data_IF_900879881126
#
_entry.id   IF_900879881126
#
_cell.length_a   1.000
_cell.length_b   1.000
_cell.length_c   1.000
_cell.angle_alpha   90.00
_cell.angle_beta   90.00
_cell.angle_gamma   90.00
#
_symmetry.space_group_name_H-M   'P 1'
#
loop_
_entity.id
_entity.type
_entity.pdbx_description
1 polymer ?
2 non-polymer ?
3 non-polymer ?
4 non-polymer ?
5 water ?
#
# COMPACT_ATOMS: atom_id res chain seq x y z
N UNK A 16 3.44 31.93 6.37
CA UNK A 16 3.95 30.85 7.26
C UNK A 16 4.50 29.69 6.43
N UNK A 17 5.77 29.30 6.68
CA UNK A 17 6.40 28.20 5.96
C UNK A 17 5.84 26.81 6.28
N UNK A 18 6.00 25.89 5.32
CA UNK A 18 5.47 24.53 5.43
C UNK A 18 6.45 23.45 4.99
N UNK A 19 6.31 22.23 5.52
CA UNK A 19 7.20 21.13 5.16
C UNK A 19 6.72 20.55 3.84
N UNK A 20 5.48 20.88 3.50
CA UNK A 20 4.87 20.39 2.27
C UNK A 20 4.72 21.42 1.17
N UNK A 21 4.64 20.93 -0.05
CA UNK A 21 4.41 21.77 -1.22
C UNK A 21 3.28 21.03 -1.94
N UNK A 22 2.28 21.77 -2.41
CA UNK A 22 1.16 21.13 -3.07
C UNK A 22 1.03 21.44 -4.54
N UNK A 23 0.62 20.44 -5.32
CA UNK A 23 0.44 20.59 -6.75
C UNK A 23 -0.94 20.12 -7.17
N UNK A 24 -1.24 20.35 -8.44
CA UNK A 24 -2.46 19.88 -9.06
C UNK A 24 -1.86 19.18 -10.28
N UNK A 25 -2.57 18.21 -10.85
CA UNK A 25 -2.00 17.48 -11.98
C UNK A 25 -1.26 18.35 -12.96
N UNK A 26 -1.86 19.47 -13.35
CA UNK A 26 -1.24 20.39 -14.29
C UNK A 26 0.24 20.54 -13.95
N UNK A 27 0.50 20.92 -12.71
CA UNK A 27 1.87 21.11 -12.23
C UNK A 27 2.64 19.80 -12.09
N UNK A 28 2.09 18.87 -11.32
CA UNK A 28 2.75 17.59 -11.10
C UNK A 28 3.14 16.87 -12.37
N UNK A 29 2.20 16.77 -13.30
CA UNK A 29 2.44 16.07 -14.56
C UNK A 29 3.63 16.58 -15.34
N UNK A 30 4.06 17.82 -15.04
CA UNK A 30 5.21 18.40 -15.73
C UNK A 30 6.51 17.74 -15.31
N UNK A 31 6.70 17.60 -14.01
CA UNK A 31 7.90 16.98 -13.47
C UNK A 31 8.19 15.59 -14.01
N UNK A 32 7.27 15.08 -14.83
CA UNK A 32 7.44 13.78 -15.44
C UNK A 32 8.76 13.80 -16.22
N UNK A 33 9.10 14.99 -16.72
CA UNK A 33 10.29 15.22 -17.50
C UNK A 33 10.14 14.34 -18.73
N UNK A 34 11.05 13.40 -18.92
CA UNK A 34 10.93 12.52 -20.09
C UNK A 34 10.88 11.06 -19.69
N UNK A 35 10.29 10.78 -18.53
CA UNK A 35 10.21 9.40 -18.08
C UNK A 35 9.37 8.52 -19.02
N UNK A 36 9.94 7.40 -19.46
CA UNK A 36 9.35 6.41 -20.37
C UNK A 36 8.18 5.63 -19.79
N UNK A 37 7.10 5.54 -20.56
CA UNK A 37 5.92 4.78 -20.16
C UNK A 37 6.10 3.35 -20.65
N UNK A 38 6.44 2.44 -19.73
CA UNK A 38 6.67 1.04 -20.08
C UNK A 38 5.50 0.15 -19.73
N UNK A 39 4.29 0.69 -19.81
CA UNK A 39 3.10 -0.08 -19.45
C UNK A 39 2.05 -0.16 -20.55
N UNK A 40 1.59 -1.38 -20.84
CA UNK A 40 0.56 -1.64 -21.86
C UNK A 40 -0.78 -1.39 -21.21
N UNK A 41 -1.80 -1.08 -22.01
CA UNK A 41 -3.09 -0.87 -21.40
C UNK A 41 -3.68 -2.20 -20.92
N UNK A 42 -3.23 -3.30 -21.53
CA UNK A 42 -3.73 -4.60 -21.10
C UNK A 42 -2.99 -4.98 -19.82
N UNK A 43 -1.76 -4.49 -19.68
CA UNK A 43 -0.95 -4.75 -18.49
C UNK A 43 -1.52 -3.97 -17.32
N UNK A 44 -1.90 -2.72 -17.59
CA UNK A 44 -2.48 -1.84 -16.59
C UNK A 44 -3.78 -2.44 -16.05
N UNK A 45 -4.52 -3.10 -16.93
CA UNK A 45 -5.77 -3.72 -16.57
C UNK A 45 -5.61 -4.88 -15.59
N UNK A 46 -4.50 -5.60 -15.68
CA UNK A 46 -4.28 -6.72 -14.80
C UNK A 46 -3.84 -6.31 -13.42
N UNK A 47 -3.56 -5.01 -13.26
CA UNK A 47 -3.13 -4.48 -11.98
C UNK A 47 -4.30 -3.73 -11.39
N UNK A 48 -5.12 -3.22 -12.30
CA UNK A 48 -6.32 -2.48 -11.98
C UNK A 48 -7.32 -3.33 -11.19
N UNK A 49 -7.93 -2.74 -10.18
CA UNK A 49 -8.90 -3.46 -9.37
C UNK A 49 -10.33 -2.96 -9.52
N UNK A 50 -11.29 -3.85 -9.28
CA UNK A 50 -12.71 -3.54 -9.38
C UNK A 50 -13.05 -2.19 -8.74
N UNK A 51 -13.52 -1.26 -9.56
CA UNK A 51 -13.87 0.06 -9.03
C UNK A 51 -12.96 1.15 -9.53
N UNK A 52 -11.67 0.85 -9.57
CA UNK A 52 -10.66 1.80 -10.01
C UNK A 52 -10.87 2.34 -11.44
N UNK A 53 -10.57 3.61 -11.63
CA UNK A 53 -10.71 4.25 -12.93
C UNK A 53 -9.36 4.56 -13.57
N UNK A 54 -8.28 4.04 -12.98
CA UNK A 54 -6.95 4.31 -13.49
C UNK A 54 -6.75 3.91 -14.95
N UNK A 55 -6.17 4.83 -15.72
CA UNK A 55 -5.88 4.62 -17.13
C UNK A 55 -4.45 5.07 -17.38
N UNK A 56 -3.95 4.82 -18.58
CA UNK A 56 -2.59 5.20 -18.92
C UNK A 56 -2.30 6.68 -18.80
N UNK A 57 -3.31 7.52 -19.02
CA UNK A 57 -3.07 8.95 -18.89
C UNK A 57 -2.55 9.20 -17.48
N UNK A 58 -3.41 8.98 -16.47
CA UNK A 58 -3.04 9.14 -15.07
C UNK A 58 -1.68 8.50 -14.77
N UNK A 59 -1.44 7.33 -15.36
CA UNK A 59 -0.17 6.65 -15.16
C UNK A 59 0.96 7.52 -15.68
N UNK A 60 0.65 8.35 -16.67
CA UNK A 60 1.64 9.26 -17.29
C UNK A 60 1.79 10.56 -16.51
N UNK A 61 0.67 11.23 -16.29
CA UNK A 61 0.64 12.49 -15.57
C UNK A 61 0.80 12.40 -14.05
N UNK A 62 0.74 11.19 -13.49
CA UNK A 62 0.87 11.06 -12.04
C UNK A 62 1.89 10.02 -11.59
N UNK A 63 1.83 8.83 -12.12
CA UNK A 63 2.77 7.82 -11.69
C UNK A 63 4.17 7.96 -12.29
N UNK A 64 4.30 8.58 -13.46
CA UNK A 64 5.63 8.72 -14.06
C UNK A 64 6.52 9.70 -13.30
N UNK A 65 5.95 10.82 -12.82
CA UNK A 65 6.76 11.80 -12.07
C UNK A 65 7.14 11.14 -10.74
N UNK A 66 6.18 10.42 -10.16
CA UNK A 66 6.39 9.72 -8.90
C UNK A 66 7.54 8.74 -9.10
N UNK A 67 7.50 8.01 -10.20
CA UNK A 67 8.53 7.05 -10.53
C UNK A 67 9.85 7.79 -10.65
N UNK A 68 9.82 8.93 -11.35
CA UNK A 68 11.04 9.74 -11.53
C UNK A 68 11.57 10.20 -10.19
N UNK A 69 10.69 10.81 -9.41
CA UNK A 69 11.05 11.28 -8.08
C UNK A 69 11.74 10.15 -7.31
N UNK A 70 10.99 9.08 -7.07
CA UNK A 70 11.52 7.96 -6.31
C UNK A 70 12.91 7.52 -6.74
N UNK A 71 13.19 7.57 -8.04
CA UNK A 71 14.50 7.12 -8.47
C UNK A 71 15.60 8.12 -8.17
N UNK A 72 15.23 9.38 -8.02
CA UNK A 72 16.22 10.38 -7.69
C UNK A 72 16.66 10.17 -6.24
N UNK A 73 15.82 9.52 -5.45
CA UNK A 73 16.15 9.29 -4.04
C UNK A 73 16.72 7.92 -3.71
N UNK A 74 16.45 6.92 -4.56
CA UNK A 74 16.96 5.58 -4.28
C UNK A 74 18.48 5.61 -4.25
N UNK A 75 19.05 6.40 -5.15
CA UNK A 75 20.51 6.52 -5.23
C UNK A 75 21.02 7.38 -4.06
N UNK A 76 20.29 8.46 -3.75
CA UNK A 76 20.64 9.37 -2.67
C UNK A 76 20.52 8.72 -1.29
N UNK A 77 19.39 8.09 -1.02
CA UNK A 77 19.20 7.43 0.26
C UNK A 77 20.33 6.42 0.45
N UNK A 78 20.98 6.04 -0.64
CA UNK A 78 22.10 5.10 -0.61
C UNK A 78 23.36 5.78 -0.04
N UNK A 79 23.67 6.96 -0.54
CA UNK A 79 24.84 7.71 -0.08
C UNK A 79 24.72 7.99 1.41
N UNK A 80 23.60 7.59 1.98
CA UNK A 80 23.35 7.81 3.41
C UNK A 80 23.69 6.61 4.28
N UNK A 81 23.55 5.42 3.74
CA UNK A 81 23.90 4.24 4.51
C UNK A 81 25.38 4.09 4.32
N UNK A 82 25.85 4.62 3.20
CA UNK A 82 27.26 4.57 2.87
C UNK A 82 27.98 5.33 3.95
N UNK A 83 27.55 6.58 4.15
CA UNK A 83 28.13 7.46 5.15
C UNK A 83 28.36 6.73 6.47
N UNK A 84 27.33 6.02 6.94
CA UNK A 84 27.46 5.29 8.19
C UNK A 84 28.42 4.10 8.03
N UNK A 85 28.46 3.55 6.83
CA UNK A 85 29.35 2.42 6.57
C UNK A 85 30.79 2.93 6.63
N UNK A 86 31.02 4.06 5.97
CA UNK A 86 32.33 4.68 5.94
C UNK A 86 32.72 5.10 7.36
N UNK A 87 31.72 5.46 8.16
CA UNK A 87 32.00 5.85 9.53
C UNK A 87 32.40 4.63 10.35
N UNK A 88 31.64 3.56 10.21
CA UNK A 88 31.90 2.31 10.94
C UNK A 88 33.14 1.54 10.49
N UNK A 89 33.81 2.06 9.46
CA UNK A 89 35.00 1.39 8.94
C UNK A 89 34.60 0.05 8.37
N UNK A 90 33.71 0.09 7.38
CA UNK A 90 33.25 -1.13 6.76
C UNK A 90 33.43 -1.11 5.25
N UNK A 91 33.58 -2.28 4.63
CA UNK A 91 33.76 -2.36 3.18
C UNK A 91 32.57 -1.75 2.45
N UNK A 92 32.58 -1.84 1.13
CA UNK A 92 31.49 -1.30 0.33
C UNK A 92 30.77 -2.49 -0.30
N UNK A 93 29.71 -2.96 0.35
CA UNK A 93 28.92 -4.09 -0.14
C UNK A 93 28.74 -4.13 -1.65
N UNK A 94 28.51 -5.33 -2.18
CA UNK A 94 28.32 -5.53 -3.61
C UNK A 94 27.28 -4.55 -4.13
N UNK A 95 27.63 -3.76 -5.16
CA UNK A 95 26.68 -2.80 -5.74
C UNK A 95 25.54 -3.60 -6.36
N UNK A 96 25.74 -4.93 -6.34
CA UNK A 96 24.78 -5.90 -6.84
C UNK A 96 24.00 -6.45 -5.64
N UNK A 97 23.90 -5.62 -4.62
CA UNK A 97 23.17 -5.88 -3.38
C UNK A 97 23.44 -4.80 -2.33
N UNK A 98 22.83 -3.63 -2.52
CA UNK A 98 23.00 -2.51 -1.58
C UNK A 98 21.94 -2.68 -0.51
N UNK A 99 21.43 -1.59 0.03
CA UNK A 99 20.38 -1.69 1.03
C UNK A 99 19.04 -1.47 0.32
N UNK A 100 18.07 -2.38 0.56
CA UNK A 100 16.74 -2.32 -0.04
C UNK A 100 16.01 -1.01 0.24
N UNK A 101 15.32 -0.48 -0.76
CA UNK A 101 14.58 0.76 -0.60
C UNK A 101 13.17 0.40 -0.14
N UNK A 102 12.73 0.98 0.97
CA UNK A 102 11.42 0.65 1.49
C UNK A 102 10.35 1.72 1.25
N UNK A 103 9.26 1.30 0.61
CA UNK A 103 8.17 2.21 0.31
C UNK A 103 6.90 1.71 0.94
N UNK A 104 6.20 2.62 1.61
CA UNK A 104 4.96 2.29 2.25
C UNK A 104 3.81 3.00 1.57
N UNK A 105 2.74 2.26 1.33
CA UNK A 105 1.54 2.81 0.70
C UNK A 105 0.49 2.62 1.78
N UNK A 106 -0.18 3.70 2.15
CA UNK A 106 -1.19 3.62 3.20
C UNK A 106 -2.46 4.29 2.76
N UNK A 107 -3.51 4.04 3.52
CA UNK A 107 -4.80 4.62 3.21
C UNK A 107 -5.94 3.69 3.54
N UNK A 108 -7.15 4.22 3.52
CA UNK A 108 -8.33 3.43 3.84
C UNK A 108 -8.60 2.24 2.92
N UNK A 109 -9.63 1.50 3.28
CA UNK A 109 -10.11 0.34 2.55
C UNK A 109 -10.86 0.95 1.38
N UNK A 110 -10.81 0.33 0.22
CA UNK A 110 -11.53 0.84 -0.95
C UNK A 110 -11.01 2.15 -1.58
N UNK A 111 -9.94 2.72 -1.02
CA UNK A 111 -9.43 3.95 -1.59
C UNK A 111 -8.63 3.60 -2.84
N UNK A 112 -8.24 2.34 -2.97
CA UNK A 112 -7.50 1.92 -4.15
C UNK A 112 -6.00 1.95 -4.01
N UNK A 113 -5.53 1.98 -2.77
CA UNK A 113 -4.10 2.01 -2.51
C UNK A 113 -3.46 0.75 -3.03
N UNK A 114 -4.21 -0.33 -3.05
CA UNK A 114 -3.69 -1.60 -3.53
C UNK A 114 -3.33 -1.58 -5.00
N UNK A 115 -4.12 -0.87 -5.80
CA UNK A 115 -3.79 -0.77 -7.22
C UNK A 115 -2.58 0.16 -7.34
N UNK A 116 -2.62 1.27 -6.60
CA UNK A 116 -1.53 2.23 -6.60
C UNK A 116 -0.22 1.47 -6.35
N UNK A 117 -0.24 0.56 -5.40
CA UNK A 117 0.95 -0.21 -5.07
C UNK A 117 1.34 -1.15 -6.20
N UNK A 118 0.35 -1.82 -6.80
CA UNK A 118 0.62 -2.75 -7.90
C UNK A 118 1.18 -2.02 -9.10
N UNK A 119 0.56 -0.88 -9.44
CA UNK A 119 1.04 -0.10 -10.56
C UNK A 119 2.48 0.33 -10.26
N UNK A 120 2.65 1.01 -9.13
CA UNK A 120 3.95 1.50 -8.72
C UNK A 120 5.03 0.44 -8.81
N UNK A 121 4.67 -0.81 -8.55
CA UNK A 121 5.66 -1.88 -8.64
C UNK A 121 6.01 -2.18 -10.08
N UNK A 122 4.98 -2.24 -10.91
CA UNK A 122 5.15 -2.52 -12.32
C UNK A 122 6.09 -1.50 -12.92
N UNK A 123 5.90 -0.24 -12.57
CA UNK A 123 6.75 0.82 -13.10
C UNK A 123 8.20 0.63 -12.67
N UNK A 124 8.48 0.85 -11.38
CA UNK A 124 9.84 0.67 -10.86
C UNK A 124 10.47 -0.63 -11.35
N UNK A 125 9.63 -1.64 -11.58
CA UNK A 125 10.13 -2.93 -12.02
C UNK A 125 10.78 -2.84 -13.40
N UNK A 126 10.05 -2.30 -14.36
CA UNK A 126 10.57 -2.18 -15.71
C UNK A 126 11.22 -0.82 -15.82
N UNK A 127 12.40 -0.69 -15.22
CA UNK A 127 13.12 0.57 -15.27
C UNK A 127 14.61 0.34 -15.39
N UNK A 128 15.10 0.22 -16.62
CA UNK A 128 16.53 0.00 -16.85
C UNK A 128 16.98 -1.02 -15.83
N UNK A 129 18.30 -1.14 -15.64
CA UNK A 129 18.78 -2.10 -14.66
C UNK A 129 17.86 -3.30 -14.83
N UNK A 130 17.34 -3.81 -13.72
CA UNK A 130 16.41 -4.93 -13.73
C UNK A 130 15.96 -4.97 -12.29
N UNK A 131 15.78 -3.80 -11.65
CA UNK A 131 15.40 -3.65 -10.25
C UNK A 131 14.56 -4.82 -9.80
N UNK A 132 14.84 -5.32 -8.61
CA UNK A 132 14.05 -6.43 -8.10
C UNK A 132 13.08 -5.83 -7.13
N UNK A 133 11.95 -5.36 -7.64
CA UNK A 133 10.91 -4.72 -6.84
C UNK A 133 9.85 -5.70 -6.32
N UNK A 134 9.86 -5.93 -5.02
CA UNK A 134 8.89 -6.83 -4.38
C UNK A 134 7.77 -6.07 -3.69
N UNK A 135 6.58 -6.66 -3.68
CA UNK A 135 5.43 -6.05 -3.05
C UNK A 135 4.86 -6.97 -1.98
N UNK A 136 4.59 -6.42 -0.81
CA UNK A 136 4.03 -7.18 0.31
C UNK A 136 2.91 -6.40 1.00
N UNK A 137 1.78 -7.07 1.21
CA UNK A 137 0.64 -6.44 1.86
C UNK A 137 0.63 -6.91 3.30
N UNK A 138 0.27 -6.02 4.22
CA UNK A 138 0.25 -6.38 5.62
C UNK A 138 -0.82 -7.41 5.96
N UNK A 139 -1.62 -7.80 4.96
CA UNK A 139 -2.69 -8.79 5.14
C UNK A 139 -2.23 -10.09 5.82
N UNK A 140 -1.19 -10.71 5.30
CA UNK A 140 -0.71 -11.94 5.87
C UNK A 140 -0.24 -11.78 7.30
N UNK A 141 -0.10 -10.54 7.75
CA UNK A 141 0.36 -10.30 9.10
C UNK A 141 -0.78 -10.15 10.08
N UNK A 142 -1.98 -10.47 9.63
CA UNK A 142 -3.15 -10.44 10.50
C UNK A 142 -3.13 -11.75 11.28
N UNK A 143 -3.50 -11.70 12.55
CA UNK A 143 -3.56 -12.92 13.32
C UNK A 143 -4.65 -13.76 12.65
N UNK A 144 -4.65 -15.08 12.88
CA UNK A 144 -5.65 -15.99 12.30
C UNK A 144 -7.01 -15.78 12.96
N UNK A 145 -8.07 -16.03 12.20
CA UNK A 145 -9.43 -15.87 12.73
C UNK A 145 -9.57 -16.49 14.10
N UNK A 146 -8.91 -17.62 14.31
CA UNK A 146 -8.93 -18.33 15.57
C UNK A 146 -8.21 -17.53 16.64
N UNK A 147 -7.14 -16.85 16.25
CA UNK A 147 -6.38 -16.04 17.19
C UNK A 147 -7.16 -14.74 17.46
N UNK A 148 -7.84 -14.26 16.44
CA UNK A 148 -8.63 -13.05 16.54
C UNK A 148 -9.84 -13.29 17.43
N UNK A 149 -10.38 -14.49 17.36
CA UNK A 149 -11.53 -14.88 18.16
C UNK A 149 -11.11 -14.92 19.61
N UNK A 150 -9.92 -15.45 19.83
CA UNK A 150 -9.39 -15.56 21.18
C UNK A 150 -9.27 -14.17 21.78
N UNK A 151 -8.74 -13.22 21.02
CA UNK A 151 -8.57 -11.86 21.49
C UNK A 151 -9.82 -11.04 21.33
N UNK A 152 -10.86 -11.63 20.75
CA UNK A 152 -12.12 -10.91 20.55
C UNK A 152 -12.02 -9.82 19.50
N UNK A 153 -11.19 -10.00 18.49
CA UNK A 153 -11.01 -8.98 17.48
C UNK A 153 -11.65 -9.29 16.13
N UNK A 154 -12.39 -10.39 16.07
CA UNK A 154 -13.02 -10.79 14.83
C UNK A 154 -13.82 -9.69 14.15
N UNK A 155 -14.19 -8.66 14.91
CA UNK A 155 -14.93 -7.56 14.33
C UNK A 155 -14.08 -6.31 14.25
N UNK A 156 -12.77 -6.50 14.37
CA UNK A 156 -11.83 -5.40 14.32
C UNK A 156 -10.68 -5.61 13.34
N UNK A 157 -10.89 -6.45 12.33
CA UNK A 157 -9.85 -6.68 11.34
C UNK A 157 -9.51 -5.39 10.62
N UNK A 158 -8.23 -5.04 10.64
CA UNK A 158 -7.81 -3.82 9.99
C UNK A 158 -7.25 -2.91 11.07
N UNK A 159 -7.70 -3.13 12.30
CA UNK A 159 -7.22 -2.34 13.41
C UNK A 159 -5.82 -2.81 13.80
N UNK A 160 -4.96 -1.87 14.19
CA UNK A 160 -3.57 -2.11 14.57
C UNK A 160 -3.36 -3.36 15.40
N UNK A 161 -4.24 -3.59 16.36
CA UNK A 161 -4.08 -4.75 17.22
C UNK A 161 -4.51 -6.10 16.63
N UNK A 162 -5.01 -6.09 15.40
CA UNK A 162 -5.43 -7.32 14.75
C UNK A 162 -4.30 -7.84 13.88
N UNK A 163 -3.17 -7.15 13.96
CA UNK A 163 -1.99 -7.52 13.21
C UNK A 163 -0.88 -7.92 14.18
N UNK A 164 0.00 -8.79 13.70
CA UNK A 164 1.13 -9.27 14.46
C UNK A 164 2.23 -8.31 14.06
N UNK A 165 2.14 -7.07 14.54
CA UNK A 165 3.14 -6.07 14.19
C UNK A 165 4.52 -6.48 14.63
N UNK A 166 4.61 -7.43 15.55
CA UNK A 166 5.90 -7.92 16.03
C UNK A 166 6.55 -8.66 14.87
N UNK A 167 5.77 -9.54 14.27
CA UNK A 167 6.21 -10.35 13.14
C UNK A 167 6.47 -9.50 11.91
N UNK A 168 5.62 -8.51 11.71
CA UNK A 168 5.71 -7.60 10.58
C UNK A 168 7.01 -6.81 10.60
N UNK A 169 7.40 -6.36 11.80
CA UNK A 169 8.61 -5.60 11.93
C UNK A 169 9.81 -6.50 11.62
N UNK A 170 9.84 -7.69 12.22
CA UNK A 170 10.95 -8.60 11.98
C UNK A 170 11.11 -8.80 10.49
N UNK A 171 10.00 -8.86 9.77
CA UNK A 171 10.02 -9.02 8.33
C UNK A 171 10.77 -7.88 7.64
N UNK A 172 10.18 -6.68 7.67
CA UNK A 172 10.80 -5.53 7.02
C UNK A 172 12.19 -5.26 7.59
N UNK A 173 12.35 -5.40 8.91
CA UNK A 173 13.66 -5.18 9.52
C UNK A 173 14.60 -6.16 8.84
N UNK A 174 14.25 -7.44 8.86
CA UNK A 174 15.08 -8.46 8.24
C UNK A 174 15.50 -8.06 6.84
N UNK A 175 14.53 -7.97 5.94
CA UNK A 175 14.81 -7.62 4.55
C UNK A 175 15.79 -6.46 4.36
N UNK A 176 15.49 -5.34 5.00
CA UNK A 176 16.30 -4.14 4.88
C UNK A 176 17.69 -4.26 5.48
N UNK A 177 17.84 -5.10 6.49
CA UNK A 177 19.14 -5.29 7.14
C UNK A 177 20.00 -6.23 6.31
N UNK A 178 19.68 -6.35 5.03
CA UNK A 178 20.44 -7.20 4.13
C UNK A 178 20.41 -8.71 4.33
N UNK A 179 19.21 -9.28 4.37
CA UNK A 179 19.08 -10.73 4.54
C UNK A 179 18.88 -11.33 3.16
N UNK A 180 19.10 -12.63 3.03
CA UNK A 180 18.98 -13.29 1.73
C UNK A 180 17.58 -13.72 1.40
N UNK A 181 16.74 -13.79 2.41
CA UNK A 181 15.34 -14.16 2.23
C UNK A 181 14.57 -14.04 3.53
N UNK A 182 13.36 -13.49 3.43
CA UNK A 182 12.49 -13.33 4.56
C UNK A 182 11.16 -13.93 4.14
N UNK A 183 10.46 -14.59 5.06
CA UNK A 183 9.17 -15.20 4.72
C UNK A 183 8.02 -14.42 5.37
N UNK A 184 6.89 -14.36 4.68
CA UNK A 184 5.72 -13.66 5.20
C UNK A 184 4.52 -14.58 5.05
N UNK A 185 3.55 -14.48 5.97
CA UNK A 185 2.39 -15.36 5.81
C UNK A 185 1.55 -14.89 4.63
N UNK A 186 0.54 -15.67 4.28
CA UNK A 186 -0.34 -15.33 3.16
C UNK A 186 -1.77 -15.28 3.65
N UNK A 187 -2.52 -14.27 3.23
CA UNK A 187 -3.91 -14.17 3.65
C UNK A 187 -4.85 -14.50 2.50
N UNK A 188 -5.94 -15.22 2.79
CA UNK A 188 -6.90 -15.54 1.76
C UNK A 188 -8.11 -14.63 1.95
N UNK A 189 -8.45 -13.84 0.93
CA UNK A 189 -9.59 -12.96 1.05
C UNK A 189 -10.85 -13.79 0.80
N UNK A 190 -10.71 -14.85 0.00
CA UNK A 190 -11.82 -15.74 -0.32
C UNK A 190 -12.25 -16.47 0.93
N UNK A 191 -11.29 -17.06 1.63
CA UNK A 191 -11.57 -17.79 2.87
C UNK A 191 -11.54 -16.89 4.12
N UNK A 192 -11.31 -15.60 3.94
CA UNK A 192 -11.31 -14.66 5.04
C UNK A 192 -10.40 -15.08 6.20
N UNK A 193 -9.28 -15.72 5.88
CA UNK A 193 -8.36 -16.17 6.93
C UNK A 193 -6.95 -16.43 6.38
N UNK A 194 -5.98 -16.54 7.28
CA UNK A 194 -4.60 -16.80 6.89
C UNK A 194 -4.52 -18.25 6.41
N UNK A 195 -3.80 -18.46 5.32
CA UNK A 195 -3.67 -19.79 4.73
C UNK A 195 -2.55 -20.62 5.35
N UNK A 196 -2.91 -21.76 5.95
CA UNK A 196 -1.94 -22.66 6.57
C UNK A 196 -0.78 -23.02 5.63
N UNK A 197 0.45 -22.94 6.14
CA UNK A 197 1.62 -23.28 5.34
C UNK A 197 2.03 -22.30 4.27
N UNK A 198 1.10 -21.46 3.82
CA UNK A 198 1.39 -20.47 2.79
C UNK A 198 2.56 -19.59 3.19
N UNK A 199 3.45 -19.32 2.25
CA UNK A 199 4.63 -18.51 2.50
C UNK A 199 4.91 -17.60 1.33
N UNK A 200 5.25 -16.36 1.61
CA UNK A 200 5.65 -15.46 0.54
C UNK A 200 7.09 -15.22 0.85
N UNK A 201 7.97 -15.67 -0.03
CA UNK A 201 9.39 -15.47 0.20
C UNK A 201 9.88 -14.30 -0.61
N UNK A 202 10.56 -13.40 0.10
CA UNK A 202 11.11 -12.21 -0.51
C UNK A 202 12.62 -12.28 -0.35
N UNK A 203 13.31 -12.32 -1.48
CA UNK A 203 14.76 -12.44 -1.49
C UNK A 203 15.51 -11.17 -1.87
N UNK A 204 16.17 -10.57 -0.89
CA UNK A 204 16.95 -9.35 -1.08
C UNK A 204 16.48 -8.51 -2.24
N UNK A 205 15.32 -7.86 -2.10
CA UNK A 205 14.82 -7.03 -3.21
C UNK A 205 15.76 -5.85 -3.36
N UNK A 206 15.40 -4.94 -4.24
CA UNK A 206 16.19 -3.75 -4.43
C UNK A 206 15.27 -2.66 -3.87
N UNK A 207 13.99 -2.96 -3.97
CA UNK A 207 12.94 -2.09 -3.50
C UNK A 207 11.81 -2.99 -3.03
N UNK A 208 11.36 -2.77 -1.80
CA UNK A 208 10.26 -3.53 -1.26
C UNK A 208 9.15 -2.54 -1.01
N UNK A 209 7.95 -2.87 -1.47
CA UNK A 209 6.82 -2.00 -1.23
C UNK A 209 5.89 -2.71 -0.26
N UNK A 210 5.63 -2.05 0.86
CA UNK A 210 4.77 -2.58 1.89
C UNK A 210 3.46 -1.85 1.88
N UNK A 211 2.39 -2.56 1.56
CA UNK A 211 1.07 -1.94 1.51
C UNK A 211 0.21 -2.35 2.70
N UNK A 212 -0.40 -1.36 3.33
CA UNK A 212 -1.26 -1.60 4.48
C UNK A 212 -2.02 -0.38 4.92
N UNK A 213 -2.88 -0.54 5.92
CA UNK A 213 -3.68 0.56 6.44
C UNK A 213 -2.94 1.45 7.40
N UNK A 214 -2.35 0.86 8.44
CA UNK A 214 -1.63 1.64 9.44
C UNK A 214 -0.12 1.58 9.29
N UNK A 215 0.36 1.00 8.20
CA UNK A 215 1.80 0.92 7.99
C UNK A 215 2.55 2.18 8.41
N UNK A 216 1.92 3.33 8.28
CA UNK A 216 2.53 4.61 8.63
C UNK A 216 2.41 4.96 10.11
N UNK A 217 1.70 4.12 10.85
CA UNK A 217 1.48 4.35 12.26
C UNK A 217 2.82 4.40 12.99
N UNK A 218 2.78 4.93 14.20
CA UNK A 218 3.98 5.06 15.01
C UNK A 218 3.66 4.68 16.45
N UNK A 219 4.68 4.29 17.21
CA UNK A 219 4.44 3.90 18.59
C UNK A 219 5.61 4.03 19.56
N UNK A 220 5.51 3.40 20.74
CA UNK A 220 6.52 3.40 21.81
C UNK A 220 7.71 2.52 21.45
N UNK A 221 7.74 2.09 20.20
CA UNK A 221 8.81 1.24 19.74
C UNK A 221 9.06 1.44 18.27
N UNK A 222 10.27 1.13 17.84
CA UNK A 222 10.63 1.26 16.44
C UNK A 222 9.66 0.41 15.63
N UNK A 223 9.03 1.02 14.63
CA UNK A 223 8.06 0.29 13.82
C UNK A 223 8.45 0.26 12.35
N UNK A 224 7.67 -0.46 11.58
CA UNK A 224 7.91 -0.58 10.15
C UNK A 224 7.98 0.76 9.42
N UNK A 225 7.28 1.78 9.92
CA UNK A 225 7.30 3.10 9.28
C UNK A 225 8.62 3.83 9.48
N UNK A 226 9.37 3.40 10.50
CA UNK A 226 10.66 4.00 10.83
C UNK A 226 11.75 3.42 9.94
N UNK A 227 11.34 2.58 9.00
CA UNK A 227 12.26 1.96 8.07
C UNK A 227 11.94 2.39 6.65
N UNK A 228 10.82 3.10 6.49
CA UNK A 228 10.43 3.57 5.17
C UNK A 228 11.37 4.66 4.68
N UNK A 229 11.71 4.62 3.40
CA UNK A 229 12.59 5.61 2.83
C UNK A 229 11.73 6.57 2.02
N UNK A 230 10.51 6.14 1.73
CA UNK A 230 9.53 6.92 0.99
C UNK A 230 8.15 6.34 1.28
N UNK A 231 7.14 7.18 1.35
CA UNK A 231 5.79 6.70 1.61
C UNK A 231 4.73 7.47 0.84
N UNK A 232 3.67 6.75 0.46
CA UNK A 232 2.54 7.30 -0.26
C UNK A 232 1.31 7.10 0.59
N UNK A 233 0.39 8.03 0.52
CA UNK A 233 -0.87 7.93 1.24
C UNK A 233 -1.97 8.31 0.24
N UNK A 234 -2.75 7.31 -0.20
CA UNK A 234 -3.83 7.57 -1.14
C UNK A 234 -4.95 8.12 -0.29
N UNK A 235 -5.47 9.28 -0.67
CA UNK A 235 -6.48 9.97 0.11
C UNK A 235 -7.75 10.32 -0.64
N UNK A 236 -8.82 10.60 0.10
CA UNK A 236 -10.10 10.96 -0.48
C UNK A 236 -11.10 11.31 0.63
N UNK A 237 -12.15 12.03 0.28
CA UNK A 237 -13.14 12.41 1.29
C UNK A 237 -13.75 11.14 1.87
N UNK A 238 -13.84 11.09 3.19
CA UNK A 238 -14.38 9.92 3.85
C UNK A 238 -15.76 9.54 3.33
N UNK A 239 -16.47 10.52 2.77
CA UNK A 239 -17.80 10.30 2.25
C UNK A 239 -17.78 9.54 0.92
N UNK A 240 -16.78 9.83 0.10
CA UNK A 240 -16.67 9.14 -1.18
C UNK A 240 -16.18 7.72 -0.97
N UNK A 241 -15.20 7.55 -0.10
CA UNK A 241 -14.67 6.22 0.16
C UNK A 241 -15.82 5.29 0.57
N UNK A 242 -16.72 5.80 1.40
CA UNK A 242 -17.84 4.97 1.82
C UNK A 242 -18.59 4.56 0.56
N UNK A 243 -18.81 5.52 -0.33
CA UNK A 243 -19.50 5.25 -1.57
C UNK A 243 -18.76 4.15 -2.34
N UNK A 244 -17.47 4.35 -2.54
CA UNK A 244 -16.67 3.39 -3.26
C UNK A 244 -16.71 2.03 -2.59
N UNK A 245 -16.70 2.04 -1.25
CA UNK A 245 -16.74 0.82 -0.48
C UNK A 245 -18.05 0.08 -0.71
N UNK A 246 -19.16 0.76 -0.48
CA UNK A 246 -20.48 0.19 -0.66
C UNK A 246 -20.65 -0.24 -2.09
N UNK A 247 -20.47 0.72 -2.98
CA UNK A 247 -20.61 0.48 -4.41
C UNK A 247 -19.90 -0.80 -4.80
N UNK A 248 -18.79 -1.10 -4.28
CA UNK A 248 -18.16 -2.31 -4.68
C UNK A 248 -18.47 -3.46 -3.84
N UNK A 249 -19.21 -3.30 -2.81
CA UNK A 249 -19.73 -4.46 -2.08
C UNK A 249 -20.77 -5.08 -2.94
N UNK A 250 -21.61 -4.23 -3.50
CA UNK A 250 -22.64 -4.70 -4.39
C UNK A 250 -22.05 -5.39 -5.59
N UNK A 251 -21.06 -4.74 -6.18
CA UNK A 251 -20.36 -5.22 -7.36
C UNK A 251 -19.77 -6.61 -7.18
N UNK A 252 -19.37 -6.95 -5.96
CA UNK A 252 -18.78 -8.27 -5.68
C UNK A 252 -19.78 -9.40 -5.54
N UNK A 253 -21.05 -9.05 -5.42
CA UNK A 253 -22.12 -10.05 -5.30
C UNK A 253 -22.04 -10.95 -6.50
N UNK A 254 -21.61 -10.40 -7.63
CA UNK A 254 -21.48 -11.16 -8.88
C UNK A 254 -20.06 -11.59 -9.23
N UNK A 255 -19.09 -11.18 -8.43
CA UNK A 255 -17.72 -11.58 -8.71
C UNK A 255 -17.23 -12.53 -7.63
N UNK A 256 -16.70 -11.99 -6.53
CA UNK A 256 -16.17 -12.84 -5.47
C UNK A 256 -17.23 -13.63 -4.70
N UNK A 257 -18.20 -12.92 -4.13
CA UNK A 257 -19.23 -13.59 -3.35
C UNK A 257 -19.96 -14.66 -4.12
N UNK A 258 -19.78 -14.66 -5.44
CA UNK A 258 -20.43 -15.63 -6.31
C UNK A 258 -19.86 -17.03 -6.15
N UNK A 259 -18.59 -17.11 -5.80
CA UNK A 259 -17.90 -18.38 -5.59
C UNK A 259 -18.51 -19.08 -4.39
N UNK A 260 -19.08 -20.27 -4.59
CA UNK A 260 -19.70 -21.03 -3.50
C UNK A 260 -18.69 -21.29 -2.39
N UNK A 261 -17.41 -21.12 -2.73
CA UNK A 261 -16.32 -21.33 -1.81
C UNK A 261 -16.01 -20.09 -0.98
N UNK A 262 -16.57 -18.95 -1.35
CA UNK A 262 -16.32 -17.72 -0.60
C UNK A 262 -16.92 -17.80 0.78
N UNK A 263 -16.31 -17.12 1.73
CA UNK A 263 -16.80 -17.09 3.09
C UNK A 263 -18.09 -16.28 3.11
N UNK A 264 -18.16 -15.27 2.26
CA UNK A 264 -19.31 -14.39 2.18
C UNK A 264 -20.19 -14.67 0.99
N UNK A 265 -20.32 -15.94 0.64
CA UNK A 265 -21.15 -16.29 -0.49
C UNK A 265 -22.60 -15.91 -0.21
N UNK A 266 -22.93 -15.78 1.07
CA UNK A 266 -24.29 -15.42 1.48
C UNK A 266 -24.70 -14.02 1.02
N UNK A 267 -23.73 -13.16 0.81
CA UNK A 267 -23.98 -11.79 0.37
C UNK A 267 -24.40 -11.72 -1.11
N UNK A 268 -24.07 -12.76 -1.86
CA UNK A 268 -24.39 -12.79 -3.27
C UNK A 268 -25.86 -12.65 -3.58
N UNK A 269 -26.72 -13.27 -2.77
CA UNK A 269 -28.16 -13.21 -2.99
C UNK A 269 -28.83 -11.93 -2.53
N UNK A 270 -28.11 -11.14 -1.73
CA UNK A 270 -28.69 -9.89 -1.26
C UNK A 270 -29.21 -9.05 -2.41
N UNK A 271 -29.99 -8.06 -2.06
CA UNK A 271 -30.54 -7.15 -3.03
C UNK A 271 -29.74 -5.88 -2.90
N UNK A 272 -29.81 -5.01 -3.91
CA UNK A 272 -29.09 -3.76 -3.86
C UNK A 272 -29.33 -3.16 -2.47
N UNK A 273 -30.60 -3.19 -2.06
CA UNK A 273 -31.02 -2.66 -0.77
C UNK A 273 -30.37 -3.38 0.40
N UNK A 274 -30.63 -4.67 0.53
CA UNK A 274 -30.06 -5.45 1.62
C UNK A 274 -28.53 -5.26 1.68
N UNK A 275 -27.91 -5.35 0.50
CA UNK A 275 -26.47 -5.20 0.36
C UNK A 275 -26.00 -3.84 0.87
N UNK A 276 -26.68 -2.77 0.45
CA UNK A 276 -26.34 -1.41 0.87
C UNK A 276 -26.41 -1.26 2.39
N UNK A 277 -27.39 -1.89 3.00
CA UNK A 277 -27.53 -1.82 4.43
C UNK A 277 -26.32 -2.51 5.03
N UNK A 278 -26.10 -3.74 4.60
CA UNK A 278 -24.98 -4.56 5.04
C UNK A 278 -23.65 -3.82 4.91
N UNK A 279 -23.43 -3.23 3.74
CA UNK A 279 -22.21 -2.51 3.44
C UNK A 279 -22.00 -1.29 4.33
N UNK A 280 -23.04 -0.48 4.46
CA UNK A 280 -22.96 0.72 5.29
C UNK A 280 -22.69 0.37 6.75
N UNK A 281 -23.29 -0.72 7.21
CA UNK A 281 -23.10 -1.17 8.58
C UNK A 281 -21.64 -1.55 8.81
N UNK A 282 -21.07 -2.35 7.92
CA UNK A 282 -19.68 -2.76 8.09
C UNK A 282 -18.79 -1.52 8.08
N UNK A 283 -19.02 -0.65 7.10
CA UNK A 283 -18.25 0.58 6.98
C UNK A 283 -18.35 1.34 8.31
N UNK A 284 -19.58 1.58 8.75
CA UNK A 284 -19.85 2.31 9.98
C UNK A 284 -19.21 1.73 11.23
N UNK A 285 -19.32 0.42 11.40
CA UNK A 285 -18.79 -0.23 12.58
C UNK A 285 -17.33 -0.68 12.50
N UNK A 286 -16.78 -0.79 11.30
CA UNK A 286 -15.38 -1.22 11.21
C UNK A 286 -14.43 -0.26 10.50
N UNK A 287 -14.47 -0.25 9.17
CA UNK A 287 -13.57 0.58 8.36
C UNK A 287 -13.63 2.08 8.59
N UNK A 288 -14.84 2.60 8.83
CA UNK A 288 -15.03 4.04 9.07
C UNK A 288 -14.27 4.47 10.33
N UNK A 289 -14.51 3.80 11.48
CA UNK A 289 -13.81 4.15 12.72
C UNK A 289 -12.32 4.02 12.54
N UNK A 290 -11.89 2.84 12.11
CA UNK A 290 -10.49 2.55 11.89
C UNK A 290 -9.79 3.65 11.05
N UNK A 291 -10.44 4.14 10.01
CA UNK A 291 -9.86 5.18 9.16
C UNK A 291 -9.68 6.47 9.95
N UNK A 292 -10.74 6.87 10.63
CA UNK A 292 -10.78 8.09 11.44
C UNK A 292 -9.86 8.12 12.67
N UNK A 293 -9.78 7.03 13.41
CA UNK A 293 -8.92 7.05 14.58
C UNK A 293 -7.54 6.45 14.38
N UNK A 294 -7.29 5.79 13.26
CA UNK A 294 -5.98 5.20 13.06
C UNK A 294 -5.20 5.52 11.79
N UNK A 295 -5.88 5.48 10.65
CA UNK A 295 -5.24 5.72 9.37
C UNK A 295 -5.02 7.19 9.00
N UNK A 296 -6.04 8.02 9.23
CA UNK A 296 -5.92 9.44 8.90
C UNK A 296 -4.87 10.21 9.68
N UNK A 297 -4.64 9.86 10.95
CA UNK A 297 -3.63 10.58 11.73
C UNK A 297 -2.19 10.29 11.31
N UNK A 298 -1.99 9.43 10.31
CA UNK A 298 -0.65 9.09 9.81
C UNK A 298 -0.34 9.84 8.51
N UNK A 299 -1.41 10.34 7.91
CA UNK A 299 -1.37 11.08 6.66
C UNK A 299 -0.41 12.26 6.69
N UNK A 300 -0.31 12.95 7.82
CA UNK A 300 0.59 14.09 7.92
C UNK A 300 2.06 13.79 7.65
N UNK A 301 2.49 12.56 7.85
CA UNK A 301 3.90 12.28 7.61
C UNK A 301 4.25 11.36 6.47
N UNK A 302 3.44 11.40 5.41
CA UNK A 302 3.71 10.58 4.24
C UNK A 302 4.47 11.46 3.26
N UNK A 303 5.49 10.89 2.64
CA UNK A 303 6.30 11.62 1.67
C UNK A 303 5.41 12.29 0.62
N UNK A 304 4.35 11.58 0.21
CA UNK A 304 3.43 12.09 -0.79
C UNK A 304 2.02 11.60 -0.58
N UNK A 305 1.07 12.53 -0.69
CA UNK A 305 -0.35 12.21 -0.55
C UNK A 305 -1.01 12.27 -1.91
N UNK A 306 -1.82 11.27 -2.25
CA UNK A 306 -2.51 11.27 -3.54
C UNK A 306 -3.97 11.51 -3.26
N UNK A 307 -4.40 12.74 -3.48
CA UNK A 307 -5.77 13.13 -3.23
C UNK A 307 -6.64 12.85 -4.45
N UNK A 308 -7.63 11.97 -4.26
CA UNK A 308 -8.55 11.60 -5.32
C UNK A 308 -9.89 12.31 -5.21
N UNK A 309 -10.47 12.64 -6.36
CA UNK A 309 -11.78 13.28 -6.43
C UNK A 309 -12.82 12.18 -6.41
N UNK A 310 -14.07 12.55 -6.18
CA UNK A 310 -15.15 11.56 -6.10
C UNK A 310 -15.19 10.59 -7.27
N UNK A 311 -14.56 10.96 -8.38
CA UNK A 311 -14.53 10.11 -9.57
C UNK A 311 -13.29 9.21 -9.59
N UNK A 312 -12.60 9.11 -8.46
CA UNK A 312 -11.40 8.30 -8.32
C UNK A 312 -10.18 8.96 -8.95
N UNK A 313 -10.40 10.09 -9.62
CA UNK A 313 -9.33 10.80 -10.27
C UNK A 313 -8.37 11.48 -9.30
N UNK A 314 -7.08 11.23 -9.47
CA UNK A 314 -6.09 11.89 -8.62
C UNK A 314 -5.84 13.24 -9.25
N UNK A 315 -6.47 14.29 -8.74
CA UNK A 315 -6.29 15.62 -9.30
C UNK A 315 -5.59 16.60 -8.37
N UNK A 316 -4.80 16.08 -7.43
CA UNK A 316 -4.11 16.95 -6.49
C UNK A 316 -3.10 16.14 -5.69
N UNK A 317 -1.93 16.73 -5.44
CA UNK A 317 -0.91 16.03 -4.68
C UNK A 317 -0.26 16.91 -3.61
N UNK A 318 0.34 16.26 -2.62
CA UNK A 318 1.02 16.95 -1.54
C UNK A 318 2.33 16.26 -1.23
N UNK A 319 3.45 16.92 -1.52
CA UNK A 319 4.77 16.33 -1.27
C UNK A 319 5.41 16.92 -0.04
N UNK A 320 6.15 16.07 0.69
CA UNK A 320 6.86 16.51 1.89
C UNK A 320 8.25 16.89 1.42
N UNK A 321 8.58 18.18 1.46
CA UNK A 321 9.90 18.60 1.07
C UNK A 321 10.78 18.55 2.31
N UNK A 322 10.17 18.73 3.48
CA UNK A 322 10.93 18.66 4.71
C UNK A 322 10.47 17.48 5.56
X LIG B 1 -14.45 -5.19 5.04
X LIG B 1 -12.87 -6.97 6.86
X LIG B 1 -9.63 -6.11 5.42
X LIG B 1 -8.19 -6.62 5.44
X LIG B 1 -7.33 -5.72 4.74
X LIG B 1 -9.67 -4.64 5.82
X LIG B 1 -10.20 -6.29 4.01
X LIG B 1 -10.48 -6.96 6.37
X LIG B 1 -11.75 -6.24 6.88
X LIG B 1 -14.13 -6.39 7.31
X LIG B 1 -15.04 -6.13 6.10
X LIG B 1 -13.72 -5.72 4.07
X LIG B 1 -13.16 -4.85 3.03
X LIG B 1 -12.99 -5.63 1.72
X LIG B 1 -13.25 -4.70 0.53
X LIG B 1 -14.61 -3.97 0.59
X LIG B 1 -15.81 -4.84 0.21
X LIG B 1 -15.74 -6.18 0.91
X LIG B 1 -16.91 -6.52 1.84
X LIG B 1 -16.56 -7.82 2.57
X LIG B 1 -17.17 -7.93 3.96
X LIG B 1 -14.75 -3.99 5.05
X LIG B 1 -10.91 -8.14 5.68
X LIG B 1 -11.71 -5.09 7.31
X LIG C 1 -9.03 -2.98 0.37
X LIG C 1 -8.33 -3.46 -0.90
X LIG C 1 -8.52 -2.47 -2.05
X LIG C 1 -8.00 -1.12 -1.55
X LIG C 1 -7.77 -2.92 -3.31
X LIG C 1 -7.94 -1.95 -4.49
X LIG C 1 -8.42 -3.09 1.46
X LIG C 1 -10.20 -2.54 0.23
X LIG C 1 -6.88 -1.15 -0.96
X LIG C 1 -8.70 -0.11 -1.71
X LIG C 1 -8.34 -0.80 -4.22
X LIG C 1 -7.62 -2.37 -5.62
X LIG C 1 -9.92 -2.40 -2.34
X LIG D 1 -2.10 -18.20 26.59
X LIG D 1 -3.37 -17.71 26.18
X LIG D 1 -1.32 -17.21 27.44
X LIG D 1 -1.40 -15.89 26.89
X LIG D 1 0.15 -17.63 27.43
X LIG D 1 0.28 -19.00 27.85
X LIG E 1 -7.41 -15.23 -2.58
X LIG E 1 -8.70 -14.62 -2.65
X LIG E 1 -6.45 -14.42 -1.71
X LIG E 1 -6.75 -13.03 -1.79
X LIG E 1 -5.03 -14.64 -2.23
X LIG E 1 -4.78 -16.04 -2.37
X LIG F 1 10.93 -13.69 7.95
X LIG F 1 11.29 -15.05 8.19
X LIG F 1 10.98 -12.86 9.23
X LIG F 1 12.29 -12.90 9.80
X LIG F 1 9.96 -13.36 10.27
X LIG F 1 8.91 -12.39 10.37
X LIG G 1 1.29 -9.34 -1.07
X LIG G 1 0.99 -9.48 -2.46
X LIG G 1 1.25 -10.69 -0.38
X LIG G 1 -0.05 -11.26 -0.58
X LIG G 1 1.49 -10.48 1.12
X LIG G 1 1.80 -11.70 1.79
X LIG H 1 -9.87 16.42 1.16
X LIG H 1 -10.44 16.63 2.46
X LIG H 1 -9.60 14.93 0.86
X LIG H 1 -9.22 14.24 2.06
X LIG H 1 -8.50 14.76 -0.19
X LIG H 1 -9.00 15.11 -1.48
X LIG I 1 8.21 8.80 5.71
X LIG I 1 8.01 7.40 5.92
X LIG I 1 9.33 9.03 4.69
X LIG I 1 10.59 9.04 5.38
X LIG I 1 9.14 10.36 3.95
X LIG I 1 9.79 11.47 4.57
X LIG J 1 5.70 -19.99 8.10
X LIG J 1 4.63 -20.89 7.85
X LIG J 1 5.25 -18.52 8.19
X LIG J 1 4.11 -18.30 7.35
X LIG J 1 6.37 -17.56 7.77
X LIG J 1 7.33 -17.44 8.82
X LIG K 1 -9.69 9.57 -13.38
X LIG K 1 -10.78 8.67 -13.18
X LIG K 1 -8.58 8.92 -14.23
X LIG K 1 -8.12 7.72 -13.60
X LIG K 1 -7.41 9.88 -14.36
X LIG K 1 -7.32 10.36 -15.71
X LIG L 1 1.63 -16.84 -2.20
X LIG L 1 2.03 -18.21 -2.12
X LIG L 1 2.67 -15.97 -2.92
X LIG L 1 4.00 -16.50 -2.76
X LIG L 1 2.62 -14.56 -2.33
X LIG L 1 1.27 -14.07 -2.44
#
# INVERSE_FOLDING_TARGET
MGSSHHHHHHMSRLSEPSPYVEFDRRQWRALRMSTPLALTEEELVGLRGLGEQIDLLEVEEVYLPLARLIHLQVAARQRLFAATAEFLGEPQQNPDRPVPFIIGVAGSVAVGKSTTARVLQALLARWDHHPRVDLVTTDGFLYPNAELQRRNLMHRKGFPESYNRRALMRFVTSVKSGSDYACAPVYSHLHYDIIPGAEQVVRHPDILILEGLNVLQTGPTLMVSDLFDFSLYVDARIEDIEQWYVSRFLAMRTTAFADPESHFHHYAAFSDSQAVVAAREIWRTINRPNLVENILPTRPRATLVLRKDADHSINRLRLRKL
MV1 C N C1 C2 O2 C3 C4 C5 C6 C8 C9 N15 C16 C17 C18 C19 C20 C21 C22 C23 C24 O25 O5' O6'
FLC CAC CA CB CBC CG CGC OA1 OA2 OB1 OB2 OG1 OG2 OHB
GOL C1 O1 C2 O2 C3 O3
GOL C1 O1 C2 O2 C3 O3
GOL C1 O1 C2 O2 C3 O3
GOL C1 O1 C2 O2 C3 O3
GOL C1 O1 C2 O2 C3 O3
GOL C1 O1 C2 O2 C3 O3
GOL C1 O1 C2 O2 C3 O3
GOL C1 O1 C2 O2 C3 O3
GOL C1 O1 C2 O2 C3 O3
#
